data_IF_354106716526
#
_entry.id   IF_354106716526
#
_cell.length_a   1.000
_cell.length_b   1.000
_cell.length_c   1.000
_cell.angle_alpha   90.00
_cell.angle_beta   90.00
_cell.angle_gamma   90.00
#
_symmetry.space_group_name_H-M   'P 1'
#
loop_
_entity.id
_entity.type
_entity.pdbx_description
1 polymer ?
#
# COMPACT_ATOMS: atom_id res chain seq x y z
N UNK A 1 10.88 -9.49 -17.87
CA UNK A 1 11.70 -10.76 -18.84
C UNK A 1 11.50 -12.27 -17.66
N UNK A 2 11.27 -11.93 -16.22
CA UNK A 2 11.58 -13.28 -15.59
C UNK A 2 10.18 -14.07 -16.18
N UNK A 3 8.79 -13.79 -16.40
CA UNK A 3 8.02 -14.46 -16.66
C UNK A 3 8.01 -15.46 -17.70
N UNK A 4 9.01 -14.98 -18.61
CA UNK A 4 9.49 -15.84 -20.17
C UNK A 4 10.39 -16.58 -19.97
N UNK A 5 11.21 -16.72 -18.52
CA UNK A 5 12.29 -17.47 -18.74
C UNK A 5 11.94 -18.90 -17.48
N UNK A 6 10.83 -18.15 -16.30
CA UNK A 6 10.53 -19.45 -15.61
C UNK A 6 9.06 -20.22 -15.92
N UNK A 7 7.95 -19.49 -17.19
CA UNK A 7 6.96 -19.91 -17.65
C UNK A 7 5.96 -20.05 -16.80
N UNK A 8 5.99 -18.80 -15.94
CA UNK A 8 4.81 -18.25 -15.34
C UNK A 8 4.43 -17.06 -15.34
N UNK A 9 2.98 -16.63 -15.53
CA UNK A 9 2.36 -15.24 -16.13
C UNK A 9 1.54 -14.58 -14.72
N UNK A 10 2.42 -13.70 -13.99
CA UNK A 10 1.84 -13.42 -12.74
C UNK A 10 1.17 -12.19 -13.10
N UNK A 11 -0.59 -12.26 -13.22
CA UNK A 11 -1.20 -11.51 -13.61
C UNK A 11 -1.45 -10.25 -12.29
N UNK A 12 -0.90 -10.18 -11.32
CA UNK A 12 -1.42 -9.69 -10.10
C UNK A 12 -2.22 -10.53 -9.09
N UNK A 13 -1.61 -10.80 -8.05
CA UNK A 13 -2.67 -11.08 -6.82
C UNK A 13 -3.19 -10.04 -6.24
N UNK A 14 -4.54 -9.65 -6.13
CA UNK A 14 -4.93 -9.16 -5.36
C UNK A 14 -4.50 -8.54 -4.13
N UNK A 15 -3.48 -8.40 -3.13
CA UNK A 15 -3.65 -8.85 -1.67
C UNK A 15 -3.77 -7.45 -1.04
N UNK A 16 -5.14 -7.87 -0.64
CA UNK A 16 -5.55 -6.38 0.67
C UNK A 16 -5.56 -6.84 2.08
N UNK A 17 -4.46 -7.12 2.55
CA UNK A 17 -4.04 -7.32 4.18
C UNK A 17 -4.89 -5.92 4.70
N UNK A 18 -4.97 -4.69 4.63
CA UNK A 18 -6.31 -3.65 4.86
C UNK A 18 -7.12 -4.07 5.14
N UNK A 19 -7.97 -5.49 4.42
CA UNK A 19 -9.26 -5.59 4.45
C UNK A 19 -8.99 -6.84 5.48
N UNK A 20 -8.05 -7.31 5.28
CA UNK A 20 -8.06 -8.24 6.69
C UNK A 20 -7.87 -7.97 8.02
N UNK A 21 -7.24 -6.69 8.33
CA UNK A 21 -7.00 -5.89 9.56
C UNK A 21 -8.09 -5.10 10.34
N UNK A 22 -8.63 -5.14 10.88
CA UNK A 22 -9.50 -4.42 11.92
C UNK A 22 -8.95 -4.03 12.98
N UNK A 23 -7.61 -3.94 12.87
CA UNK A 23 -6.60 -3.48 13.87
C UNK A 23 -6.48 -1.87 12.99
N UNK A 24 -6.10 -0.91 12.44
CA UNK A 24 -6.07 0.39 12.10
C UNK A 24 -7.42 1.41 12.28
N UNK A 25 -7.24 2.02 13.10
CA UNK A 25 -8.23 2.74 13.59
C UNK A 25 -9.23 4.25 12.67
N UNK A 26 -7.61 4.47 11.66
CA UNK A 26 -7.53 5.78 10.84
C UNK A 26 -7.44 5.49 9.43
N UNK A 27 -6.42 5.07 9.42
CA UNK A 27 -5.92 4.60 7.84
C UNK A 27 -4.89 3.69 7.64
N UNK A 28 -4.60 2.71 6.48
CA UNK A 28 -4.03 1.65 6.74
C UNK A 28 -3.55 2.21 4.66
N UNK A 29 -2.51 1.85 4.79
CA UNK A 29 -1.66 1.54 3.44
C UNK A 29 -0.61 0.35 3.58
N UNK A 30 -0.82 0.15 2.34
CA UNK A 30 0.12 -1.51 2.04
C UNK A 30 1.38 -1.66 1.37
N UNK A 31 2.15 -1.78 2.28
CA UNK A 31 3.84 -1.87 1.80
C UNK A 31 4.10 -2.83 1.21
N UNK A 32 5.04 -3.38 0.33
CA UNK A 32 5.84 -4.34 -0.27
C UNK A 32 7.00 -4.20 0.71
N UNK A 33 7.37 -5.78 1.31
CA UNK A 33 8.51 -6.09 1.91
C UNK A 33 9.40 -7.12 1.19
N UNK A 34 10.09 -7.28 0.99
CA UNK A 34 11.30 -7.96 0.00
C UNK A 34 12.29 -8.46 0.98
N UNK A 35 12.50 -9.81 1.12
CA UNK A 35 13.79 -10.09 1.63
C UNK A 35 15.11 -9.60 0.87
N UNK A 36 15.68 -9.06 1.79
CA UNK A 36 17.71 -8.95 1.26
C UNK A 36 18.18 -9.73 0.94
N UNK A 37 17.74 -11.00 1.78
CA UNK A 37 18.77 -12.51 1.36
C UNK A 37 17.56 -13.04 0.43
N UNK A 38 18.15 -13.85 -0.18
CA UNK A 38 17.21 -14.65 -1.51
C UNK A 38 17.91 -16.16 -1.29
N UNK A 39 16.96 -16.67 -0.80
CA UNK A 39 16.91 -18.19 -0.44
C UNK A 39 17.53 -19.35 -1.62
N UNK A 40 18.48 -19.73 -1.37
CA UNK A 40 18.66 -21.19 -2.22
C UNK A 40 18.48 -22.42 -1.84
N UNK A 41 18.08 -23.36 -2.51
CA UNK A 41 17.35 -24.82 -2.16
C UNK A 41 18.34 -25.78 -3.33
N UNK A 42 19.32 -26.04 -3.17
CA UNK A 42 19.86 -27.32 -4.05
C UNK A 42 19.32 -28.61 -3.62
N UNK A 43 19.16 -28.99 -5.40
CA UNK A 43 18.55 -30.22 -5.09
C UNK A 43 19.77 -31.17 -6.70
N UNK A 44 19.26 -32.34 -6.30
CA UNK A 44 20.33 -33.57 -7.52
C UNK A 44 20.97 -32.68 -8.65
N UNK A 45 20.25 -32.45 -9.82
CA UNK A 45 20.80 -31.75 -10.68
C UNK A 45 20.03 -29.83 -11.13
N UNK A 46 19.44 -29.61 -9.84
CA UNK A 46 18.74 -28.45 -10.09
C UNK A 46 18.81 -27.63 -9.20
N UNK A 47 18.74 -26.34 -8.53
CA UNK A 47 18.86 -24.95 -7.92
C UNK A 47 17.13 -24.51 -8.10
N UNK A 48 16.95 -23.93 -6.74
CA UNK A 48 15.60 -23.34 -6.84
C UNK A 48 16.55 -22.04 -5.89
N UNK A 49 15.84 -20.79 -6.64
CA UNK A 49 15.93 -19.66 -5.78
C UNK A 49 14.73 -19.05 -6.00
N UNK A 50 14.55 -18.24 -4.26
CA UNK A 50 13.86 -18.05 -4.37
C UNK A 50 13.89 -16.44 -3.80
N UNK A 51 12.88 -15.53 -2.98
CA UNK A 51 12.99 -14.59 -2.33
C UNK A 51 11.49 -14.29 -1.39
N UNK A 52 11.66 -14.23 -0.21
CA UNK A 52 10.66 -13.94 0.27
C UNK A 52 9.91 -12.62 0.11
N UNK A 53 8.50 -12.57 -0.44
CA UNK A 53 8.08 -11.03 -0.50
C UNK A 53 6.86 -11.56 -0.10
N UNK A 54 6.63 -10.12 1.00
CA UNK A 54 4.87 -10.15 1.35
C UNK A 54 4.42 -8.83 1.32
N UNK A 55 2.90 -8.41 1.47
CA UNK A 55 2.44 -7.38 1.28
C UNK A 55 2.13 -6.81 2.54
N UNK A 56 2.77 -5.98 3.66
CA UNK A 56 2.36 -5.75 5.13
C UNK A 56 1.19 -4.66 4.80
N UNK A 57 0.30 -4.50 5.83
CA UNK A 57 -0.27 -3.50 6.27
C UNK A 57 0.72 -2.54 7.03
N UNK A 58 0.90 -1.44 6.80
CA UNK A 58 1.28 -0.47 7.50
C UNK A 58 0.30 0.49 8.11
N UNK A 59 -0.32 0.70 9.49
CA UNK A 59 -1.23 1.21 10.26
C UNK A 59 -0.33 3.14 9.58
N UNK A 60 -1.11 3.86 9.24
CA UNK A 60 -0.94 5.13 9.19
C UNK A 60 -1.55 5.69 10.08
N UNK A 61 -1.42 7.01 10.84
CA UNK A 61 -1.97 7.91 11.26
C UNK A 61 -2.87 8.71 10.58
N UNK A 62 -4.39 8.25 10.41
CA UNK A 62 -5.32 9.54 9.70
C UNK A 62 -5.03 10.88 10.53
N UNK A 63 -5.02 12.00 9.53
CA UNK A 63 -4.60 13.12 9.93
C UNK A 63 -4.80 13.14 11.14
N UNK A 64 -3.10 13.84 11.44
CA UNK A 64 -3.00 14.25 12.80
C UNK A 64 -3.30 15.35 12.77
N UNK A 65 -4.71 15.95 12.83
CA UNK A 65 -4.78 17.20 13.66
C UNK A 65 -6.58 17.35 13.82
N UNK A 66 -6.96 17.23 15.08
CA UNK A 66 -8.18 17.19 15.76
C UNK A 66 -8.25 18.41 16.59
N UNK A 67 -7.94 19.18 16.30
CA UNK A 67 -8.65 20.82 16.60
C UNK A 67 -10.09 20.94 15.81
N UNK A 68 -10.63 20.38 15.80
CA UNK A 68 -12.10 20.98 16.44
C UNK A 68 -12.97 20.77 14.79
N UNK A 69 -13.23 20.16 13.83
CA UNK A 69 -13.70 19.38 12.91
C UNK A 69 -13.93 18.47 12.33
N UNK A 70 -15.63 17.97 12.52
CA UNK A 70 -15.97 16.77 12.29
C UNK A 70 -15.61 16.86 10.54
N UNK A 71 -15.10 17.36 9.83
CA UNK A 71 -15.09 17.42 8.08
C UNK A 71 -14.10 16.50 8.03
N UNK A 72 -12.47 16.33 8.67
CA UNK A 72 -11.53 15.61 7.98
C UNK A 72 -11.88 13.92 8.71
N UNK A 73 -12.83 13.98 9.67
CA UNK A 73 -13.15 12.48 10.31
C UNK A 73 -14.04 12.06 9.55
N UNK A 74 -15.09 13.17 9.10
CA UNK A 74 -16.16 12.42 7.89
C UNK A 74 -15.76 12.12 6.28
N UNK A 75 -14.37 12.84 6.07
CA UNK A 75 -13.91 12.80 5.04
C UNK A 75 -12.19 12.63 5.04
N UNK A 76 -12.20 11.32 5.34
CA UNK A 76 -11.07 10.99 5.57
C UNK A 76 -10.01 11.04 4.15
N UNK A 77 -8.47 11.29 3.90
CA UNK A 77 -7.62 10.97 3.17
C UNK A 77 -7.06 9.86 3.34
N UNK A 78 -7.33 8.81 2.41
CA UNK A 78 -6.49 7.85 1.95
C UNK A 78 -5.04 7.77 2.00
N UNK A 79 -4.80 6.43 2.13
CA UNK A 79 -3.16 6.05 1.70
C UNK A 79 -2.07 6.70 2.07
N UNK A 80 -2.44 7.26 3.80
CA UNK A 80 -1.75 8.52 4.33
C UNK A 80 -1.33 9.88 3.98
N UNK A 81 -2.26 9.95 2.97
CA UNK A 81 -2.24 12.02 2.90
C UNK A 81 -2.91 12.48 3.69
N UNK A 82 -2.39 13.43 4.09
CA UNK A 82 -3.02 14.87 4.95
C UNK A 82 -3.56 15.82 4.61
N UNK A 83 -4.52 15.51 5.78
CA UNK A 83 -6.23 15.92 5.61
C UNK A 83 -5.84 17.75 6.15
N UNK A 84 -6.37 18.56 5.08
CA UNK A 84 -5.96 20.22 5.00
C UNK A 84 -7.47 20.75 5.31
N UNK A 85 -7.89 21.27 6.39
CA UNK A 85 -9.10 21.90 6.45
C UNK A 85 -9.08 23.26 5.91
N UNK A 86 -10.04 23.69 5.21
CA UNK A 86 -10.27 25.35 4.80
C UNK A 86 -11.91 25.62 5.20
N UNK A 87 -12.39 26.71 5.48
CA UNK A 87 -13.08 27.28 6.12
C UNK A 87 -14.64 26.43 5.76
N UNK A 88 -14.93 26.03 4.70
CA UNK A 88 -15.85 25.30 4.59
C UNK A 88 -15.41 23.94 3.59
N UNK A 89 -13.95 23.58 2.93
CA UNK A 89 -13.67 22.87 2.36
C UNK A 89 -12.28 21.96 2.58
N UNK A 90 -12.95 20.56 2.37
CA UNK A 90 -11.85 19.57 2.83
C UNK A 90 -10.73 19.33 1.89
N UNK A 91 -9.46 19.21 1.95
CA UNK A 91 -8.51 19.16 0.74
C UNK A 91 -7.53 17.92 1.33
N UNK A 92 -7.22 16.72 0.60
CA UNK A 92 -6.14 16.12 0.82
C UNK A 92 -4.85 16.53 0.28
N UNK A 93 -3.64 16.17 0.79
CA UNK A 93 -2.32 16.56 0.05
C UNK A 93 -1.98 15.13 0.16
N UNK A 94 -1.84 14.61 -1.37
CA UNK A 94 -1.50 12.87 -1.38
C UNK A 94 -0.10 12.66 -1.09
N UNK A 95 0.98 11.63 -0.33
CA UNK A 95 2.02 11.49 -0.96
C UNK A 95 2.11 10.70 -2.67
N UNK A 96 3.47 11.42 -3.05
CA UNK A 96 3.89 10.42 -4.09
C UNK A 96 3.38 8.87 -4.73
N UNK A 97 2.74 8.62 -5.22
CA UNK A 97 2.25 7.79 -6.12
C UNK A 97 1.16 7.53 -5.67
N UNK A 98 0.49 8.46 -5.11
CA UNK A 98 -1.10 8.60 -4.87
C UNK A 98 -1.86 9.78 -5.40
N UNK A 99 -3.05 10.08 -5.33
CA UNK A 99 -3.87 10.96 -6.71
C UNK A 99 -5.67 10.46 -6.06
N UNK A 100 -6.29 11.63 -7.10
CA UNK A 100 -7.65 11.65 -6.53
C UNK A 100 -8.07 12.28 -5.00
N UNK A 101 -9.20 12.78 -5.21
CA UNK A 101 -9.44 13.75 -4.20
C UNK A 101 -9.17 13.53 -2.49
N UNK A 102 -9.24 12.22 -2.35
CA UNK A 102 -9.32 11.69 -1.18
C UNK A 102 -7.92 10.62 -1.18
N UNK A 103 -6.89 10.85 -2.30
CA UNK A 103 -5.40 9.85 -2.32
C UNK A 103 -5.87 8.56 -3.03
N UNK A 104 -7.07 8.11 -3.18
CA UNK A 104 -7.52 7.02 -2.99
C UNK A 104 -7.38 5.71 -4.62
N UNK A 105 -6.99 6.55 -5.43
CA UNK A 105 -5.78 6.25 -6.76
C UNK A 105 -4.75 6.00 -6.48
N UNK A 106 -4.34 4.96 -6.93
CA UNK A 106 -2.74 4.42 -7.11
C UNK A 106 -2.00 5.22 -8.31
N UNK A 107 -1.03 6.15 -8.72
CA UNK A 107 -0.66 6.42 -9.71
C UNK A 107 0.33 5.88 -10.26
N UNK A 108 0.67 4.76 -9.77
CA UNK A 108 1.63 3.73 -9.84
C UNK A 108 0.73 2.24 -10.74
N UNK A 109 0.12 2.65 -11.97
CA UNK A 109 0.07 1.88 -13.53
C UNK A 109 1.13 1.45 -13.37
N UNK A 110 1.57 -0.08 -13.05
CA UNK A 110 2.77 -0.62 -13.92
C UNK A 110 2.05 -1.44 -15.50
N UNK A 111 2.08 -0.35 -16.23
CA UNK A 111 2.13 -0.91 -17.56
C UNK A 111 3.02 -2.01 -18.15
#
# INVERSE_FOLDING_TARGET
EIEKYVGINVTMVGVDECLSESRCPDSCTNSLSVSHEPHLVNANRTALVGLHVAVVPRCTCGARDFSTADTCRSRPCYNGGKCFQHRSTVSCSCPAGYTGPRCQQTSRSFR
#
